data_IF_376056910236
#
_entry.id   IF_376056910236
#
_cell.length_a   1.000
_cell.length_b   1.000
_cell.length_c   1.000
_cell.angle_alpha   90.00
_cell.angle_beta   90.00
_cell.angle_gamma   90.00
#
_symmetry.space_group_name_H-M   'P 1'
#
loop_
_entity.id
_entity.type
_entity.pdbx_description
1 polymer ?
#
# COMPACT_ATOMS: atom_id res chain seq x y z
N UNK A 1 0.20 1.65 -14.09
CA UNK A 1 -0.56 2.06 -12.75
C UNK A 1 -1.33 3.00 -12.73
N UNK A 2 -0.62 4.30 -13.08
CA UNK A 2 -1.06 5.79 -13.36
C UNK A 2 -2.15 5.60 -14.14
N UNK A 3 -2.13 5.15 -15.80
CA UNK A 3 -3.20 5.30 -16.78
C UNK A 3 -4.11 4.15 -16.17
N UNK A 4 -4.10 3.39 -15.52
CA UNK A 4 -5.46 2.78 -14.74
C UNK A 4 -5.83 3.03 -13.60
N UNK A 5 -5.36 4.20 -12.60
CA UNK A 5 -5.99 4.47 -11.60
C UNK A 5 -6.79 5.56 -12.28
N UNK A 6 -6.21 6.60 -13.20
CA UNK A 6 -6.92 7.67 -14.25
C UNK A 6 -7.98 6.98 -14.88
N UNK A 7 -8.07 6.08 -15.89
CA UNK A 7 -9.23 5.14 -16.82
C UNK A 7 -10.71 4.93 -15.61
N UNK A 8 -10.07 3.95 -14.39
CA UNK A 8 -11.12 3.86 -13.83
C UNK A 8 -11.53 4.58 -12.71
N UNK A 9 -11.30 5.88 -12.97
CA UNK A 9 -11.34 6.85 -11.72
C UNK A 9 -11.22 6.35 -10.36
N UNK A 10 -10.25 5.74 -9.97
CA UNK A 10 -10.07 5.38 -8.44
C UNK A 10 -8.89 6.56 -7.78
N UNK A 11 -9.61 6.54 -6.48
CA UNK A 11 -9.33 7.23 -5.69
C UNK A 11 -7.49 7.48 -5.32
N UNK A 12 -7.21 5.44 -4.88
CA UNK A 12 -5.95 5.23 -4.32
C UNK A 12 -6.38 3.57 -5.63
N UNK A 13 -4.45 3.84 -5.62
CA UNK A 13 -4.30 2.14 -5.93
C UNK A 13 -3.18 1.58 -5.55
N UNK A 14 -2.95 0.51 -5.42
CA UNK A 14 -2.05 0.07 -4.39
C UNK A 14 -1.60 -1.34 -4.99
N UNK A 15 -0.41 -1.81 -4.95
CA UNK A 15 -0.02 -3.01 -5.91
C UNK A 15 0.80 -3.67 -4.90
N UNK A 16 0.74 -4.99 -4.29
CA UNK A 16 1.41 -5.79 -3.50
C UNK A 16 2.19 -6.36 -4.14
N UNK A 17 3.54 -6.93 -3.96
CA UNK A 17 4.34 -8.20 -4.35
C UNK A 17 4.16 -9.34 -3.06
N UNK A 18 3.79 -10.34 -2.63
CA UNK A 18 3.79 -10.88 -1.71
C UNK A 18 5.00 -12.35 -1.60
N UNK A 19 6.24 -12.26 -1.08
CA UNK A 19 6.88 -12.90 -1.07
C UNK A 19 6.23 -13.96 -0.05
N UNK A 20 5.72 -15.31 -0.48
CA UNK A 20 5.34 -16.37 0.77
C UNK A 20 6.24 -17.04 0.92
N UNK A 21 7.51 -17.38 0.52
CA UNK A 21 9.31 -18.26 1.28
C UNK A 21 9.57 -17.32 2.52
N UNK A 22 9.83 -15.84 1.92
CA UNK A 22 10.44 -14.88 3.16
C UNK A 22 9.12 -14.07 3.96
N UNK A 23 7.82 -14.42 3.89
CA UNK A 23 6.83 -13.71 4.71
C UNK A 23 6.73 -12.25 4.80
N UNK A 24 7.34 -11.92 3.40
CA UNK A 24 6.89 -10.44 3.67
C UNK A 24 5.96 -9.67 2.11
N UNK A 25 5.78 -8.35 2.06
CA UNK A 25 4.81 -7.92 1.06
C UNK A 25 5.79 -6.97 0.91
N UNK A 26 6.04 -6.18 -0.28
CA UNK A 26 6.45 -5.56 -1.15
C UNK A 26 5.14 -4.34 -1.85
N UNK A 27 5.21 -3.20 -1.49
CA UNK A 27 4.13 -2.42 -1.56
C UNK A 27 4.17 -1.17 -2.39
N UNK A 28 3.43 -1.11 -3.45
CA UNK A 28 4.19 0.09 -4.52
C UNK A 28 2.81 0.94 -4.83
N UNK A 29 2.89 2.24 -4.93
CA UNK A 29 1.96 3.35 -4.92
C UNK A 29 1.74 4.42 -6.17
N UNK A 30 0.67 4.97 -6.45
CA UNK A 30 1.20 5.83 -7.99
C UNK A 30 1.50 6.95 -7.50
N UNK A 31 0.78 7.59 -6.73
CA UNK A 31 1.57 9.23 -6.59
C UNK A 31 1.24 9.47 -4.68
N UNK A 32 1.62 10.88 -4.84
CA UNK A 32 1.89 11.40 -3.21
C UNK A 32 0.84 11.13 -2.52
N UNK A 33 -0.61 10.94 -3.30
CA UNK A 33 -1.87 11.04 -1.82
C UNK A 33 -1.95 9.75 -1.53
N UNK A 34 -1.73 8.40 -2.45
CA UNK A 34 -1.04 7.15 -1.88
C UNK A 34 -0.12 6.97 -1.12
N UNK A 35 1.06 7.53 -1.52
CA UNK A 35 2.01 7.90 -0.30
C UNK A 35 1.54 8.05 1.10
N UNK A 36 1.10 9.31 1.36
CA UNK A 36 0.16 9.97 2.34
C UNK A 36 -0.08 8.55 3.04
N UNK A 37 -1.02 7.62 2.39
CA UNK A 37 -1.90 6.94 2.82
C UNK A 37 -1.11 5.65 3.06
N UNK A 38 0.10 5.22 2.32
CA UNK A 38 0.75 3.95 2.83
C UNK A 38 1.37 4.47 4.14
N UNK A 39 2.06 5.86 4.23
CA UNK A 39 2.82 6.79 5.84
C UNK A 39 2.23 6.19 6.77
N UNK A 40 0.71 6.43 6.67
CA UNK A 40 -0.06 6.74 7.79
C UNK A 40 -0.52 5.14 8.34
N UNK A 41 -1.03 4.77 7.03
CA UNK A 41 -1.58 2.90 7.48
C UNK A 41 -0.09 2.24 8.23
N UNK A 42 0.90 2.20 7.35
CA UNK A 42 2.02 1.61 8.48
C UNK A 42 3.07 2.55 9.40
N UNK A 43 2.71 4.10 9.61
CA UNK A 43 3.75 4.35 10.11
C UNK A 43 5.15 4.36 9.68
N UNK A 44 5.24 3.97 8.90
CA UNK A 44 6.55 3.88 8.03
C UNK A 44 7.15 5.65 7.12
N UNK A 45 8.17 5.25 6.85
CA UNK A 45 8.35 6.61 6.17
C UNK A 45 9.35 5.54 4.74
N UNK A 46 8.81 5.66 3.81
CA UNK A 46 9.56 4.90 2.34
C UNK A 46 10.83 6.05 1.88
N UNK A 47 11.72 5.18 1.91
CA UNK A 47 12.47 6.52 1.13
C UNK A 47 12.66 6.23 -0.56
N UNK A 48 12.15 5.25 -0.33
CA UNK A 48 12.19 4.85 -2.29
C UNK A 48 10.37 4.95 -3.02
N UNK A 49 10.40 4.16 -3.57
CA UNK A 49 9.14 3.69 -4.49
C UNK A 49 8.16 2.81 -3.84
N UNK A 50 8.80 2.06 -3.24
CA UNK A 50 8.48 1.31 -2.03
C UNK A 50 8.72 0.58 -0.51
N UNK A 51 7.73 0.18 -0.24
CA UNK A 51 7.77 -0.11 1.16
C UNK A 51 7.70 -1.59 1.58
N UNK A 52 8.38 -2.25 2.30
CA UNK A 52 8.55 -3.74 2.81
C UNK A 52 8.26 -3.62 3.94
N UNK A 53 7.07 -4.64 4.02
CA UNK A 53 6.41 -5.45 5.12
C UNK A 53 6.64 -6.53 5.75
N UNK A 54 7.76 -6.10 6.29
CA UNK A 54 8.19 -8.03 7.06
C UNK A 54 6.80 -8.91 7.99
N UNK A 55 6.48 -9.82 7.80
CA UNK A 55 5.62 -10.84 8.37
C UNK A 55 4.36 -10.40 7.98
N UNK A 56 4.30 -9.79 6.65
CA UNK A 56 2.85 -9.77 6.05
C UNK A 56 2.49 -9.89 4.53
N UNK A 57 1.63 -11.05 4.80
CA UNK A 57 1.48 -12.39 3.37
C UNK A 57 -0.34 -12.70 3.48
N UNK A 58 -0.80 -11.61 4.04
CA UNK A 58 -2.07 -11.48 3.70
C UNK A 58 -2.78 -10.11 3.23
N UNK A 59 -3.11 -9.95 2.13
CA UNK A 59 -3.91 -8.70 1.58
C UNK A 59 -5.08 -8.51 3.05
N UNK A 60 -6.18 -9.25 3.18
CA UNK A 60 -7.00 -9.07 3.81
C UNK A 60 -7.13 -8.97 4.90
N UNK A 61 -6.33 -9.51 5.77
CA UNK A 61 -6.17 -9.54 7.32
C UNK A 61 -5.14 -8.61 7.47
N UNK A 62 -4.12 -8.42 6.75
CA UNK A 62 -3.23 -7.08 7.02
C UNK A 62 -3.31 -5.93 6.59
N UNK A 63 -3.12 -6.00 5.49
CA UNK A 63 -3.33 -4.53 4.63
C UNK A 63 -4.24 -3.67 4.13
N UNK A 64 -5.76 -4.54 3.62
CA UNK A 64 -6.65 -3.77 3.68
C UNK A 64 -7.36 -2.95 4.91
N UNK A 65 -7.10 -3.49 6.32
CA UNK A 65 -7.58 -2.91 7.63
C UNK A 65 -7.08 -2.21 7.87
N UNK A 66 -5.49 -1.95 7.37
CA UNK A 66 -4.69 -0.91 7.56
C UNK A 66 -4.62 0.20 6.42
N UNK A 67 -4.65 -0.13 5.58
CA UNK A 67 -5.12 0.73 4.40
C UNK A 67 -6.45 1.99 4.69
N UNK A 68 -7.67 1.05 4.77
CA UNK A 68 -8.46 1.08 5.23
C UNK A 68 -8.97 2.76 6.82
N UNK A 69 -8.22 1.48 7.94
CA UNK A 69 -7.92 3.01 8.34
C UNK A 69 -7.37 4.23 8.78
N UNK A 70 -6.48 4.26 7.65
CA UNK A 70 -5.67 5.58 7.82
C UNK A 70 -6.31 6.19 6.53
N UNK A 71 -7.30 5.86 5.45
CA UNK A 71 -8.23 6.62 4.56
C UNK A 71 -9.11 7.30 5.63
N UNK A 72 -9.78 6.37 6.61
CA UNK A 72 -10.93 6.94 7.38
C UNK A 72 -9.91 7.59 8.74
N UNK A 73 -9.19 8.21 8.46
CA UNK A 73 -8.42 8.75 9.53
C UNK A 73 -7.65 10.24 8.84
N UNK A 74 -7.99 10.58 7.59
CA UNK A 74 -7.54 11.64 6.99
C UNK A 74 -8.65 12.83 6.80
#
# INVERSE_FOLDING_TARGET
MKSYKEENGLDHLFFSITDTKNKEANLLWVDESDYQVIKSAFNAEPTSDMLTLEGVTSRKRQIGPAVQKAIESL
#
